data_IF_687212733454
#
_entry.id   IF_687212733454
#
_cell.length_a   1.000
_cell.length_b   1.000
_cell.length_c   1.000
_cell.angle_alpha   90.00
_cell.angle_beta   90.00
_cell.angle_gamma   90.00
#
_symmetry.space_group_name_H-M   'P 1'
#
loop_
_entity.id
_entity.type
_entity.pdbx_description
1 polymer ?
2 water ?
#
# COMPACT_ATOMS: atom_id res chain seq x y z
N UNK A 4 -3.85 14.89 11.02
CA UNK A 4 -3.50 15.01 9.60
C UNK A 4 -4.75 15.44 8.85
N UNK A 5 -4.62 15.91 7.62
CA UNK A 5 -5.79 16.35 6.87
C UNK A 5 -6.16 15.48 5.68
N UNK A 6 -7.41 15.65 5.22
CA UNK A 6 -7.90 14.92 4.06
C UNK A 6 -7.19 15.50 2.83
N UNK A 7 -6.83 14.68 1.84
CA UNK A 7 -6.13 15.15 0.67
C UNK A 7 -6.81 14.75 -0.63
N UNK A 8 -7.63 13.69 -0.69
CA UNK A 8 -8.22 13.27 -1.92
C UNK A 8 -9.33 14.19 -2.46
N UNK A 9 -10.17 14.77 -1.63
CA UNK A 9 -11.24 15.65 -2.13
C UNK A 9 -10.62 16.84 -2.89
N UNK A 10 -9.63 17.51 -2.33
CA UNK A 10 -8.97 18.61 -3.05
C UNK A 10 -8.37 18.17 -4.37
N UNK A 11 -7.76 16.99 -4.43
CA UNK A 11 -7.17 16.42 -5.62
C UNK A 11 -8.20 16.18 -6.69
N UNK A 12 -9.30 15.48 -6.34
CA UNK A 12 -10.36 15.28 -7.29
C UNK A 12 -10.93 16.62 -7.81
N UNK A 13 -11.03 17.61 -6.95
CA UNK A 13 -11.66 18.85 -7.47
C UNK A 13 -10.70 19.59 -8.40
N UNK A 14 -9.41 19.46 -8.18
CA UNK A 14 -8.45 20.21 -9.03
C UNK A 14 -7.96 19.44 -10.22
N UNK A 15 -7.72 18.14 -10.06
CA UNK A 15 -7.18 17.31 -11.14
C UNK A 15 -8.16 16.26 -11.59
N UNK A 16 -9.45 16.55 -11.53
CA UNK A 16 -10.51 15.63 -11.86
C UNK A 16 -10.31 14.74 -13.05
N UNK A 17 -9.90 15.27 -14.18
CA UNK A 17 -9.69 14.54 -15.40
C UNK A 17 -8.47 13.62 -15.36
N UNK A 18 -7.51 13.87 -14.48
CA UNK A 18 -6.32 12.99 -14.48
C UNK A 18 -6.34 11.93 -13.38
N UNK A 19 -7.43 11.81 -12.62
CA UNK A 19 -7.37 10.82 -11.51
C UNK A 19 -8.35 9.68 -11.73
N UNK A 20 -8.03 8.50 -11.22
CA UNK A 20 -8.86 7.32 -11.32
C UNK A 20 -9.03 6.71 -9.93
N UNK A 21 -10.27 6.38 -9.55
CA UNK A 21 -10.41 5.83 -8.19
C UNK A 21 -9.94 4.37 -8.22
N UNK A 22 -9.29 3.92 -7.18
CA UNK A 22 -8.92 2.51 -7.09
C UNK A 22 -9.98 2.01 -6.04
N UNK A 23 -10.92 1.27 -6.47
CA UNK A 23 -12.01 0.82 -5.59
C UNK A 23 -11.79 -0.54 -5.00
N UNK A 24 -11.23 -0.57 -3.78
CA UNK A 24 -11.03 -1.88 -3.09
C UNK A 24 -11.59 -1.69 -1.69
N UNK A 25 -12.08 -2.78 -1.06
CA UNK A 25 -12.70 -2.63 0.26
C UNK A 25 -11.65 -2.72 1.34
N UNK A 26 -10.79 -1.72 1.48
CA UNK A 26 -9.71 -1.76 2.46
C UNK A 26 -9.99 -1.01 3.74
N UNK A 27 -9.31 -1.38 4.80
CA UNK A 27 -9.37 -0.78 6.10
C UNK A 27 -8.06 -0.03 6.33
N UNK A 28 -8.09 0.94 7.22
CA UNK A 28 -6.96 1.75 7.62
C UNK A 28 -6.32 1.19 8.88
N UNK A 29 -5.02 1.04 8.90
CA UNK A 29 -4.32 0.45 10.05
C UNK A 29 -3.15 1.24 10.57
N UNK A 30 -2.58 2.18 9.81
CA UNK A 30 -1.43 2.92 10.29
C UNK A 30 -1.83 4.20 11.02
N UNK A 31 -0.85 4.86 11.64
CA UNK A 31 -1.12 6.11 12.36
C UNK A 31 -1.33 7.26 11.38
N UNK A 32 -0.68 7.14 10.21
CA UNK A 32 -0.80 8.17 9.19
C UNK A 32 -2.08 7.93 8.40
N UNK A 33 -3.02 8.84 8.43
CA UNK A 33 -4.26 8.62 7.69
C UNK A 33 -4.11 8.94 6.21
N UNK A 34 -3.08 9.71 5.83
CA UNK A 34 -2.94 10.02 4.40
C UNK A 34 -1.50 9.75 3.92
N UNK A 35 -1.35 9.27 2.71
CA UNK A 35 -0.02 8.92 2.17
C UNK A 35 -0.07 8.88 0.66
N UNK A 36 1.07 9.24 0.01
CA UNK A 36 1.04 9.29 -1.43
C UNK A 36 2.47 9.13 -1.99
N UNK A 37 2.48 8.76 -3.28
CA UNK A 37 3.84 8.63 -3.88
C UNK A 37 3.74 7.84 -5.17
N UNK A 38 4.96 7.45 -5.66
CA UNK A 38 4.98 6.67 -6.89
C UNK A 38 4.71 5.22 -6.51
N UNK A 39 3.92 4.50 -7.28
CA UNK A 39 3.59 3.09 -7.00
C UNK A 39 4.71 2.10 -7.33
N UNK A 40 4.95 1.21 -6.41
CA UNK A 40 5.92 0.10 -6.59
C UNK A 40 4.97 -1.11 -6.33
N UNK A 41 5.02 -2.14 -7.14
CA UNK A 41 4.18 -3.29 -6.93
C UNK A 41 4.90 -4.58 -6.60
N UNK A 42 4.13 -5.42 -5.88
CA UNK A 42 4.55 -6.77 -5.56
C UNK A 42 3.35 -7.68 -5.82
N UNK A 43 3.53 -8.81 -6.48
CA UNK A 43 2.46 -9.79 -6.69
C UNK A 43 2.95 -11.06 -5.99
N UNK A 44 2.17 -11.63 -5.06
CA UNK A 44 2.66 -12.82 -4.36
C UNK A 44 1.47 -13.61 -3.79
N UNK A 45 1.74 -14.82 -3.35
CA UNK A 45 0.61 -15.62 -2.81
C UNK A 45 1.11 -16.48 -1.66
N UNK A 46 0.73 -16.07 -0.46
CA UNK A 46 1.10 -16.71 0.80
C UNK A 46 2.62 -16.81 0.92
N UNK A 47 3.29 -15.73 0.50
CA UNK A 47 4.77 -15.71 0.57
C UNK A 47 5.15 -14.23 0.49
N UNK A 48 5.61 -13.65 1.60
CA UNK A 48 5.97 -12.23 1.63
C UNK A 48 7.45 -11.98 1.38
N UNK A 49 8.17 -12.94 0.78
CA UNK A 49 9.59 -12.73 0.51
C UNK A 49 9.87 -11.39 -0.22
N UNK A 50 9.09 -11.11 -1.26
CA UNK A 50 9.31 -9.89 -2.07
C UNK A 50 8.85 -8.65 -1.34
N UNK A 51 7.84 -8.84 -0.43
CA UNK A 51 7.44 -7.69 0.37
C UNK A 51 8.61 -7.24 1.20
N UNK A 52 9.33 -8.19 1.83
CA UNK A 52 10.52 -7.85 2.61
C UNK A 52 11.66 -7.33 1.73
N UNK A 53 11.82 -7.90 0.56
CA UNK A 53 12.93 -7.45 -0.31
C UNK A 53 12.74 -5.97 -0.73
N UNK A 54 11.52 -5.62 -1.10
CA UNK A 54 11.19 -4.26 -1.56
C UNK A 54 11.27 -3.26 -0.47
N UNK A 55 10.74 -3.56 0.72
CA UNK A 55 10.75 -2.68 1.86
C UNK A 55 12.15 -2.42 2.40
N UNK A 56 13.13 -3.22 2.02
CA UNK A 56 14.52 -2.95 2.42
C UNK A 56 15.16 -1.94 1.48
N UNK A 57 14.47 -1.60 0.39
CA UNK A 57 14.96 -0.61 -0.57
C UNK A 57 14.53 0.80 -0.16
N UNK A 58 15.14 1.83 -0.74
CA UNK A 58 14.75 3.21 -0.37
C UNK A 58 13.31 3.48 -0.78
N UNK A 59 12.41 3.82 0.16
CA UNK A 59 11.01 4.05 -0.22
C UNK A 59 10.57 5.51 -0.20
N UNK A 60 11.46 6.48 0.00
CA UNK A 60 11.05 7.88 0.02
C UNK A 60 10.24 8.23 -1.23
N UNK A 61 9.04 8.79 -0.99
CA UNK A 61 8.18 9.18 -2.10
C UNK A 61 7.53 8.06 -2.84
N UNK A 62 7.52 6.84 -2.26
CA UNK A 62 6.94 5.68 -2.82
C UNK A 62 5.88 5.01 -1.90
N UNK A 63 4.96 4.35 -2.56
CA UNK A 63 3.90 3.56 -1.93
C UNK A 63 3.96 2.15 -2.48
N UNK A 64 4.06 1.17 -1.59
CA UNK A 64 4.13 -0.21 -2.05
C UNK A 64 2.72 -0.78 -2.15
N UNK A 65 2.40 -1.38 -3.31
CA UNK A 65 1.05 -1.97 -3.40
C UNK A 65 1.22 -3.45 -3.60
N UNK A 66 0.70 -4.26 -2.65
CA UNK A 66 0.86 -5.69 -2.72
C UNK A 66 -0.40 -6.50 -3.06
N UNK A 67 -0.38 -7.10 -4.23
CA UNK A 67 -1.41 -8.03 -4.66
C UNK A 67 -1.11 -9.41 -4.07
N UNK A 68 -1.85 -9.73 -2.97
CA UNK A 68 -1.67 -11.02 -2.32
C UNK A 68 -2.82 -11.95 -2.67
N UNK A 69 -3.49 -11.61 -3.78
CA UNK A 69 -4.59 -12.31 -4.36
C UNK A 69 -5.85 -12.24 -3.50
N UNK A 70 -5.95 -11.23 -2.66
CA UNK A 70 -7.06 -10.96 -1.79
C UNK A 70 -7.16 -11.96 -0.63
N UNK A 71 -6.15 -12.81 -0.43
CA UNK A 71 -6.25 -13.80 0.65
C UNK A 71 -5.97 -13.25 2.02
N UNK A 72 -6.86 -13.57 2.99
CA UNK A 72 -6.64 -13.15 4.36
C UNK A 72 -6.32 -14.38 5.23
N UNK A 73 -5.93 -15.47 4.60
CA UNK A 73 -5.58 -16.65 5.43
C UNK A 73 -4.26 -16.47 6.14
N UNK A 74 -3.35 -15.64 5.64
CA UNK A 74 -2.05 -15.39 6.26
C UNK A 74 -1.65 -13.91 6.15
N UNK A 75 -0.90 -13.35 7.09
CA UNK A 75 -0.54 -11.96 6.99
C UNK A 75 0.70 -11.80 6.09
N UNK A 76 0.71 -10.74 5.31
CA UNK A 76 1.84 -10.45 4.40
C UNK A 76 2.76 -9.42 4.98
N UNK A 77 2.29 -8.75 6.05
CA UNK A 77 3.00 -7.73 6.76
C UNK A 77 2.62 -7.68 8.24
N UNK A 78 3.65 -7.66 9.06
CA UNK A 78 3.56 -7.60 10.50
C UNK A 78 4.25 -6.34 11.02
N UNK A 79 4.50 -6.27 12.34
CA UNK A 79 5.12 -5.06 12.86
C UNK A 79 6.60 -4.93 12.49
N UNK A 80 7.30 -6.02 12.32
CA UNK A 80 8.73 -5.99 11.94
C UNK A 80 8.93 -5.45 10.53
N UNK A 81 8.14 -5.87 9.57
CA UNK A 81 8.18 -5.32 8.21
C UNK A 81 7.76 -3.87 8.18
N UNK A 82 6.76 -3.51 9.00
CA UNK A 82 6.36 -2.12 9.10
C UNK A 82 7.49 -1.28 9.66
N UNK A 83 8.26 -1.80 10.64
CA UNK A 83 9.40 -1.06 11.16
C UNK A 83 10.48 -0.86 10.09
N UNK A 84 10.70 -1.82 9.26
CA UNK A 84 11.71 -1.75 8.17
C UNK A 84 11.28 -0.73 7.12
N UNK A 85 9.99 -0.76 6.75
CA UNK A 85 9.45 0.21 5.80
C UNK A 85 9.64 1.61 6.33
N UNK A 86 9.41 1.80 7.65
CA UNK A 86 9.63 3.10 8.25
C UNK A 86 11.10 3.53 8.21
N UNK A 87 11.99 2.62 8.57
CA UNK A 87 13.43 2.93 8.54
C UNK A 87 13.87 3.33 7.13
N UNK A 88 13.28 2.73 6.11
CA UNK A 88 13.62 3.04 4.71
C UNK A 88 12.79 4.11 4.08
N UNK A 89 12.09 4.89 4.93
CA UNK A 89 11.28 6.00 4.51
C UNK A 89 10.13 5.76 3.57
N UNK A 90 9.51 4.59 3.53
CA UNK A 90 8.33 4.35 2.69
C UNK A 90 7.18 5.26 3.13
N UNK A 91 6.37 5.78 2.21
CA UNK A 91 5.25 6.66 2.55
C UNK A 91 4.06 5.80 3.08
N UNK A 92 3.90 4.62 2.52
CA UNK A 92 2.81 3.75 2.95
C UNK A 92 2.80 2.46 2.19
N UNK A 93 1.91 1.57 2.59
CA UNK A 93 1.82 0.24 1.95
C UNK A 93 0.32 -0.16 1.93
N UNK A 94 -0.11 -0.64 0.82
CA UNK A 94 -1.46 -1.12 0.50
C UNK A 94 -1.42 -2.60 0.22
N UNK A 95 -2.01 -3.41 1.12
CA UNK A 95 -2.02 -4.85 0.95
C UNK A 95 -3.34 -5.48 0.57
N UNK A 96 -3.48 -5.97 -0.65
CA UNK A 96 -4.67 -6.69 -1.08
C UNK A 96 -4.48 -8.12 -0.51
N UNK A 97 -4.86 -8.22 0.76
CA UNK A 97 -4.61 -9.43 1.57
C UNK A 97 -4.60 -9.00 3.03
N UNK A 98 -4.08 -9.78 3.98
CA UNK A 98 -4.08 -9.48 5.37
C UNK A 98 -2.77 -8.97 5.98
N UNK A 99 -2.90 -8.21 7.07
CA UNK A 99 -1.85 -7.72 7.88
C UNK A 99 -2.03 -8.26 9.33
N UNK A 100 -0.95 -8.13 10.09
CA UNK A 100 -1.05 -8.58 11.51
C UNK A 100 -0.33 -7.62 12.40
N UNK A 101 -0.50 -7.75 13.73
CA UNK A 101 0.05 -6.84 14.71
C UNK A 101 -0.61 -5.46 14.53
N UNK A 102 -1.95 -5.48 14.39
CA UNK A 102 -2.64 -4.21 14.16
C UNK A 102 -2.64 -3.23 15.30
N UNK A 103 -2.51 -3.60 16.57
CA UNK A 103 -2.43 -2.60 17.63
C UNK A 103 -1.08 -1.90 17.53
N UNK A 104 -0.01 -2.62 17.24
CA UNK A 104 1.32 -1.95 17.09
C UNK A 104 1.32 -1.01 15.87
N UNK A 105 0.61 -1.42 14.80
CA UNK A 105 0.53 -0.61 13.59
C UNK A 105 -0.21 0.70 13.80
N UNK A 106 -1.18 0.68 14.71
CA UNK A 106 -1.97 1.92 14.91
C UNK A 106 -1.14 3.07 15.42
N UNK A 107 0.03 2.84 16.00
CA UNK A 107 0.86 3.91 16.51
C UNK A 107 2.14 4.07 15.71
N UNK A 108 2.14 3.54 14.48
CA UNK A 108 3.31 3.64 13.64
C UNK A 108 3.19 4.67 12.52
N UNK A 109 4.27 5.43 12.31
CA UNK A 109 4.24 6.50 11.30
C UNK A 109 4.39 6.01 9.88
N UNK A 110 3.39 5.33 9.38
CA UNK A 110 3.35 4.75 8.04
C UNK A 110 1.91 4.67 7.59
N UNK A 111 1.62 4.92 6.31
CA UNK A 111 0.19 4.79 5.86
C UNK A 111 0.06 3.28 5.55
N UNK A 112 -0.99 2.65 6.06
CA UNK A 112 -1.20 1.23 5.89
C UNK A 112 -2.67 0.93 5.62
N UNK A 113 -2.98 0.39 4.44
CA UNK A 113 -4.38 -0.03 4.22
C UNK A 113 -4.33 -1.51 3.86
N UNK A 114 -5.30 -2.33 4.30
CA UNK A 114 -5.30 -3.75 3.95
C UNK A 114 -6.73 -4.33 4.04
N UNK A 115 -6.98 -5.43 3.41
CA UNK A 115 -8.29 -6.05 3.35
C UNK A 115 -8.79 -6.60 4.69
N UNK A 116 -7.88 -6.94 5.57
CA UNK A 116 -8.32 -7.58 6.87
C UNK A 116 -7.03 -8.07 7.56
N UNK A 117 -7.23 -8.88 8.60
CA UNK A 117 -6.12 -9.35 9.42
C UNK A 117 -6.05 -10.86 9.46
N UNK A 118 -4.91 -11.35 9.91
CA UNK A 118 -4.67 -12.77 10.12
C UNK A 118 -3.48 -12.89 11.08
N UNK A 119 -3.61 -13.58 12.20
CA UNK A 119 -2.49 -13.78 13.09
C UNK A 119 -1.42 -14.72 12.50
N UNK A 120 -1.62 -15.44 11.43
CA UNK A 120 -0.67 -16.36 10.85
C UNK A 120 0.35 -15.71 9.90
N UNK A 121 1.62 -16.14 10.04
CA UNK A 121 2.67 -15.59 9.17
C UNK A 121 2.85 -16.48 7.94
N UNK A 122 3.57 -16.02 6.88
CA UNK A 122 3.78 -16.87 5.73
C UNK A 122 5.16 -17.56 5.76
N UNK A 123 5.32 -18.58 4.93
CA UNK A 123 6.61 -19.28 4.83
C UNK A 123 7.37 -18.66 3.65
N UNK A 124 8.46 -17.98 3.90
CA UNK A 124 9.23 -17.35 2.81
C UNK A 124 9.96 -18.36 1.95
N UNK A 125 9.72 -18.40 0.65
CA UNK A 125 10.39 -19.33 -0.25
C UNK A 125 10.99 -18.62 -1.46
N UNK A 126 10.99 -17.28 -1.45
CA UNK A 126 11.53 -16.52 -2.58
C UNK A 126 10.57 -16.41 -3.73
N UNK A 127 9.28 -16.74 -3.54
CA UNK A 127 8.32 -16.66 -4.62
C UNK A 127 7.79 -15.20 -4.70
N UNK A 128 7.26 -14.82 -5.85
CA UNK A 128 6.70 -13.46 -5.95
C UNK A 128 7.29 -12.71 -7.12
N UNK A 129 6.64 -11.62 -7.51
CA UNK A 129 7.07 -10.76 -8.62
C UNK A 129 7.06 -9.29 -8.22
N UNK A 130 8.02 -8.51 -8.74
CA UNK A 130 8.17 -7.12 -8.37
C UNK A 130 8.05 -6.21 -9.59
N UNK A 131 7.29 -5.15 -9.42
CA UNK A 131 7.06 -4.15 -10.43
C UNK A 131 6.43 -4.68 -11.69
N UNK A 132 5.42 -5.55 -11.52
CA UNK A 132 4.68 -6.05 -12.66
C UNK A 132 3.29 -5.38 -12.62
N UNK A 133 2.57 -5.44 -13.70
CA UNK A 133 1.20 -4.85 -13.69
C UNK A 133 0.31 -5.69 -12.78
N UNK A 134 -0.48 -5.08 -11.91
CA UNK A 134 -1.40 -5.86 -11.08
C UNK A 134 -2.86 -5.71 -11.52
N UNK A 135 -3.66 -6.75 -11.22
CA UNK A 135 -5.10 -6.70 -11.52
C UNK A 135 -5.81 -7.17 -10.22
N UNK A 136 -6.46 -6.26 -9.52
CA UNK A 136 -7.13 -6.64 -8.23
C UNK A 136 -8.60 -6.19 -8.37
N UNK A 137 -9.54 -7.10 -8.17
CA UNK A 137 -10.96 -6.73 -8.31
C UNK A 137 -11.21 -6.09 -9.68
N UNK A 138 -10.67 -6.71 -10.70
CA UNK A 138 -10.69 -6.39 -12.10
C UNK A 138 -10.13 -5.02 -12.44
N UNK A 139 -9.36 -4.42 -11.57
CA UNK A 139 -8.80 -3.07 -11.77
C UNK A 139 -7.29 -3.14 -11.90
N UNK A 140 -6.78 -2.48 -12.93
CA UNK A 140 -5.34 -2.46 -13.18
C UNK A 140 -4.65 -1.41 -12.34
N UNK A 141 -3.47 -1.78 -11.83
CA UNK A 141 -2.61 -0.94 -11.04
C UNK A 141 -1.18 -1.07 -11.64
N UNK A 142 -0.69 0.01 -12.19
CA UNK A 142 0.61 0.06 -12.84
C UNK A 142 1.71 0.63 -12.03
N UNK A 143 2.87 -0.12 -11.90
CA UNK A 143 4.00 0.42 -11.19
C UNK A 143 4.50 1.67 -11.90
N UNK A 144 4.89 2.71 -11.19
CA UNK A 144 5.40 3.89 -11.93
C UNK A 144 4.33 4.99 -11.95
N UNK A 145 3.07 4.57 -11.84
CA UNK A 145 1.99 5.56 -11.75
C UNK A 145 2.10 6.12 -10.34
N UNK A 146 1.20 7.07 -10.04
CA UNK A 146 1.19 7.71 -8.73
C UNK A 146 -0.16 7.42 -8.02
N UNK A 147 -0.08 7.29 -6.71
CA UNK A 147 -1.28 6.92 -5.91
C UNK A 147 -1.41 7.86 -4.74
N UNK A 148 -2.66 8.27 -4.42
CA UNK A 148 -2.88 9.23 -3.34
C UNK A 148 -4.02 8.60 -2.47
N UNK A 149 -3.74 8.35 -1.22
CA UNK A 149 -4.72 7.61 -0.41
C UNK A 149 -5.01 8.27 0.90
N UNK A 150 -6.32 8.27 1.30
CA UNK A 150 -6.58 8.81 2.63
C UNK A 150 -7.86 8.08 3.12
N UNK A 151 -8.52 8.60 4.14
CA UNK A 151 -9.74 7.86 4.58
C UNK A 151 -10.88 8.00 3.62
N UNK A 152 -10.82 8.94 2.68
CA UNK A 152 -11.90 9.10 1.73
C UNK A 152 -11.82 8.11 0.58
N UNK A 153 -10.62 7.67 0.25
CA UNK A 153 -10.42 6.71 -0.84
C UNK A 153 -8.96 6.82 -1.37
N UNK A 154 -8.76 6.16 -2.47
CA UNK A 154 -7.44 6.10 -3.14
C UNK A 154 -7.60 6.55 -4.57
N UNK A 155 -6.71 7.43 -5.04
CA UNK A 155 -6.78 7.92 -6.42
C UNK A 155 -5.44 7.58 -7.15
N UNK A 156 -5.55 7.28 -8.44
CA UNK A 156 -4.32 6.99 -9.20
C UNK A 156 -4.23 7.99 -10.35
N UNK A 157 -3.00 8.36 -10.65
CA UNK A 157 -2.73 9.32 -11.72
C UNK A 157 -1.49 8.83 -12.49
N UNK A 158 -1.38 9.26 -13.75
CA UNK A 158 -0.15 8.86 -14.50
C UNK A 158 1.00 9.76 -14.13
N UNK A 159 0.76 10.99 -13.69
CA UNK A 159 1.82 11.90 -13.34
C UNK A 159 1.64 12.45 -11.93
N UNK A 160 2.77 12.88 -11.35
CA UNK A 160 2.73 13.34 -9.96
C UNK A 160 1.85 14.57 -9.83
N UNK A 161 0.98 14.58 -8.83
CA UNK A 161 0.09 15.70 -8.60
C UNK A 161 0.53 16.50 -7.38
N UNK A 162 0.25 17.81 -7.41
CA UNK A 162 0.61 18.65 -6.26
C UNK A 162 -0.36 18.46 -5.10
N UNK A 163 0.21 18.13 -3.94
CA UNK A 163 -0.55 17.94 -2.72
C UNK A 163 -0.36 19.12 -1.76
N UNK A 164 -1.47 19.80 -1.53
CA UNK A 164 -1.52 20.94 -0.62
C UNK A 164 -1.19 20.49 0.79
N UNK A 165 -0.03 20.85 1.31
CA UNK A 165 0.40 20.48 2.65
C UNK A 165 1.91 20.70 2.79
#
# INVERSE_FOLDING_TARGET
>A
XSLMRDITPDLCDKYESQVTLLNLPLQNFGQRSAFWGEIVTVRCYHDNSKVRDVLSQNGKGKVLVVDGHGSCHKALMGDQLAILAIKNDWEGVIIYGAVRDVVAMSEMDLGIKALGTSPFKTEKRGAGQVNVTLTMQNQIVEPGDYLYADWNGILMSETALDVAEGGSHHHHHH
#
